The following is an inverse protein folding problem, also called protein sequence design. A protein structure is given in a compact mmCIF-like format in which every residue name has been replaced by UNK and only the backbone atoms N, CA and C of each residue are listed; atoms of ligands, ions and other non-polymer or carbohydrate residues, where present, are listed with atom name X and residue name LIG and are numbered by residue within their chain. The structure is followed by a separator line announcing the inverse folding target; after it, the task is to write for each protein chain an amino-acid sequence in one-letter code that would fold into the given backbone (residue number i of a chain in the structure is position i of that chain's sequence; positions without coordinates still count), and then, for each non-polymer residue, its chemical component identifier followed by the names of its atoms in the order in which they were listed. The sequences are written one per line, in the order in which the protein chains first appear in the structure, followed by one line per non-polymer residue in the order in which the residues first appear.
data_IF_186550711794
#
_entry.id   IF_186550711794
#
_cell.length_a   1.000
_cell.length_b   1.000
_cell.length_c   1.000
_cell.angle_alpha   90.00
_cell.angle_beta   90.00
_cell.angle_gamma   90.00
#
_symmetry.space_group_name_H-M   'P 1'
#
loop_
_entity.id
_entity.type
_entity.pdbx_description
1 polymer ?
#
# COMPACT_ATOMS: atom_id res chain seq x y z
N UNK A 1 -45.37 -44.76 28.03
CA UNK A 1 -45.57 -43.23 28.45
C UNK A 1 -43.58 -43.53 28.26
N UNK A 2 -43.05 -42.78 27.13
CA UNK A 2 -41.67 -43.32 27.20
C UNK A 2 -41.13 -41.94 28.11
N UNK A 3 -39.71 -42.12 28.62
CA UNK A 3 -38.92 -41.09 29.29
C UNK A 3 -38.54 -40.03 28.38
N UNK A 4 -38.73 -38.58 29.31
CA UNK A 4 -38.17 -37.74 28.15
C UNK A 4 -36.48 -37.58 28.01
N UNK A 5 -36.58 -37.36 26.09
CA UNK A 5 -35.15 -37.33 26.17
C UNK A 5 -34.66 -36.25 26.50
N UNK A 6 -33.10 -36.52 27.16
CA UNK A 6 -32.09 -35.97 27.55
C UNK A 6 -31.48 -35.10 26.37
N UNK A 7 -31.63 -34.22 26.59
CA UNK A 7 -30.99 -33.43 25.29
C UNK A 7 -29.42 -33.16 25.76
N UNK A 8 -28.38 -33.72 25.48
CA UNK A 8 -27.34 -33.88 25.65
C UNK A 8 -26.22 -32.32 24.74
N UNK A 9 -26.51 -31.59 25.15
CA UNK A 9 -25.59 -30.27 24.90
C UNK A 9 -24.30 -30.48 24.06
N UNK A 10 -24.33 -29.96 22.51
CA UNK A 10 -22.97 -30.18 22.14
C UNK A 10 -21.60 -29.74 22.57
N UNK A 11 -20.31 -30.26 23.31
CA UNK A 11 -19.33 -29.79 23.58
C UNK A 11 -19.00 -28.45 23.09
N UNK A 12 -18.83 -27.59 24.03
CA UNK A 12 -17.87 -26.32 23.25
C UNK A 12 -17.14 -26.91 22.64
N UNK A 13 -17.10 -25.55 21.43
CA UNK A 13 -16.13 -26.02 20.36
C UNK A 13 -14.83 -25.38 21.26
N UNK A 14 -13.64 -25.78 20.92
CA UNK A 14 -12.22 -25.38 21.68
C UNK A 14 -12.01 -23.78 20.85
N UNK A 15 -11.44 -22.67 21.18
CA UNK A 15 -11.69 -21.65 20.98
C UNK A 15 -10.31 -21.56 20.11
N UNK A 16 -10.77 -20.88 18.99
CA UNK A 16 -10.44 -20.54 17.27
C UNK A 16 -8.99 -19.41 18.02
N UNK A 17 -7.63 -19.57 17.58
CA UNK A 17 -6.84 -18.73 17.42
C UNK A 17 -7.08 -17.46 17.34
N UNK A 18 -6.86 -16.70 18.02
CA UNK A 18 -6.94 -15.32 17.49
C UNK A 18 -5.95 -14.53 17.12
N UNK A 19 -6.26 -14.71 15.42
CA UNK A 19 -4.85 -13.70 14.83
C UNK A 19 -5.41 -12.15 14.27
N UNK A 20 -5.12 -11.19 14.81
CA UNK A 20 -5.98 -10.08 14.37
C UNK A 20 -5.08 -9.87 13.15
N UNK A 21 -5.70 -10.10 11.92
CA UNK A 21 -5.18 -9.90 10.54
C UNK A 21 -5.47 -8.13 10.51
N UNK A 22 -4.63 -7.68 10.54
CA UNK A 22 -4.94 -6.23 9.86
C UNK A 22 -4.56 -6.32 7.92
N UNK A 23 -5.32 -5.92 7.13
CA UNK A 23 -5.04 -5.81 5.59
C UNK A 23 -4.11 -4.90 5.68
N UNK A 24 -2.64 -5.30 5.90
CA UNK A 24 -1.19 -4.23 5.71
C UNK A 24 -1.32 -4.23 3.84
N UNK A 25 -0.69 -3.51 3.38
CA UNK A 25 -0.20 -2.96 2.34
C UNK A 25 0.28 -4.18 1.56
N UNK A 26 -0.02 -4.86 0.30
CA UNK A 26 0.44 -5.96 -0.44
C UNK A 26 2.26 -6.40 -0.13
N UNK A 27 3.26 -5.43 0.26
CA UNK A 27 4.23 -5.73 -0.35
C UNK A 27 4.89 -5.22 1.50
N UNK A 28 4.05 -5.68 2.51
CA UNK A 28 4.97 -5.74 3.81
C UNK A 28 5.10 -6.88 4.06
N UNK A 29 6.26 -7.14 4.54
CA UNK A 29 7.09 -8.88 4.74
C UNK A 29 6.01 -8.90 5.98
N UNK A 30 5.92 -10.62 6.49
CA UNK A 30 5.17 -10.83 7.20
C UNK A 30 6.35 -11.49 8.47
N UNK A 31 5.79 -11.38 9.53
CA UNK A 31 6.61 -12.08 10.82
C UNK A 31 5.33 -12.53 11.75
N UNK A 32 5.35 -13.79 12.50
CA UNK A 32 4.75 -14.28 13.19
C UNK A 32 5.82 -15.77 14.34
N UNK A 33 5.29 -15.58 15.07
CA UNK A 33 6.07 -16.71 16.09
C UNK A 33 4.49 -17.33 16.95
N UNK A 34 5.19 -18.65 17.39
CA UNK A 34 4.04 -19.57 18.16
C UNK A 34 3.37 -18.31 19.54
N UNK A 35 2.24 -18.45 19.17
CA UNK A 35 1.16 -17.33 20.14
C UNK A 35 0.66 -18.09 21.11
N UNK A 36 1.13 -19.90 21.66
CA UNK A 36 0.37 -20.49 22.31
C UNK A 36 1.44 -21.16 23.50
N UNK A 37 1.06 -20.88 24.90
CA UNK A 37 2.21 -21.19 26.10
C UNK A 37 1.84 -22.23 26.93
N UNK A 38 2.40 -23.60 26.49
CA UNK A 38 2.09 -24.63 27.81
C UNK A 38 2.14 -24.38 28.88
N UNK A 39 3.17 -23.76 29.25
CA UNK A 39 3.34 -23.29 30.31
C UNK A 39 4.31 -22.21 30.42
N UNK A 40 3.90 -21.45 31.64
CA UNK A 40 4.67 -19.93 31.86
C UNK A 40 4.97 -19.78 33.61
N UNK A 41 5.89 -19.21 33.71
CA UNK A 41 6.21 -18.60 35.75
C UNK A 41 4.57 -17.98 35.82
N UNK A 42 4.50 -18.58 37.22
CA UNK A 42 3.38 -18.04 38.00
C UNK A 42 3.11 -16.74 38.62
N UNK A 43 2.44 -15.78 38.01
CA UNK A 43 3.15 -13.85 38.95
C UNK A 43 2.86 -14.36 40.07
N UNK A 44 2.73 -15.13 41.13
CA UNK A 44 2.10 -15.21 42.26
C UNK A 44 3.15 -15.66 43.19
N UNK A 45 4.09 -17.07 42.24
CA UNK A 45 4.50 -17.75 43.22
C UNK A 45 5.75 -17.98 42.29
N UNK A 46 6.93 -18.79 42.82
CA UNK A 46 7.69 -19.11 42.10
C UNK A 46 7.57 -20.49 41.59
N UNK A 47 6.28 -21.18 40.88
CA UNK A 47 5.79 -21.91 40.17
C UNK A 47 5.43 -21.92 38.69
N UNK A 48 4.79 -23.00 38.20
CA UNK A 48 4.56 -23.09 36.78
C UNK A 48 2.95 -22.95 36.83
N UNK A 49 2.56 -22.20 35.55
CA UNK A 49 1.25 -22.38 35.22
C UNK A 49 0.57 -22.54 34.05
N UNK A 50 -0.40 -23.22 33.66
CA UNK A 50 -0.79 -23.53 32.35
C UNK A 50 -1.73 -22.79 31.25
N UNK A 51 -2.54 -21.89 32.42
CA UNK A 51 -3.84 -20.81 32.00
C UNK A 51 -4.09 -20.16 33.38
N UNK A 52 -5.10 -19.54 33.02
CA UNK A 52 -5.59 -17.96 34.19
C UNK A 52 -6.79 -18.96 34.26
N UNK A 53 -7.06 -18.25 35.41
CA UNK A 53 -8.67 -19.02 35.98
C UNK A 53 -9.46 -17.73 35.94
N UNK A 54 -10.47 -17.07 34.79
CA UNK A 54 -10.70 -15.57 35.24
C UNK A 54 -12.38 -15.78 36.60
N UNK A 55 -12.95 -14.91 36.77
CA UNK A 55 -13.90 -14.92 37.86
C UNK A 55 -15.23 -15.66 37.02
N UNK A 56 -14.91 -16.14 35.91
CA UNK A 56 -16.28 -16.96 35.63
C UNK A 56 -16.52 -17.98 35.70
N UNK A 57 -14.60 -18.67 36.40
CA UNK A 57 -14.59 -20.10 36.30
C UNK A 57 -13.85 -21.00 35.60
N UNK A 58 -13.84 -20.58 34.24
CA UNK A 58 -13.00 -21.31 33.19
C UNK A 58 -11.55 -21.00 32.88
N UNK A 59 -11.10 -21.73 32.75
CA UNK A 59 -9.08 -21.76 33.12
C UNK A 59 -9.83 -21.50 31.09
N UNK A 60 -8.40 -20.76 31.59
CA UNK A 60 -7.99 -20.03 29.84
C UNK A 60 -6.34 -20.33 29.54
N UNK A 61 -6.39 -21.20 28.97
CA UNK A 61 -5.19 -21.46 28.30
C UNK A 61 -4.55 -19.54 27.67
N UNK A 62 -2.56 -20.20 27.87
CA UNK A 62 -2.14 -18.95 26.78
C UNK A 62 -2.20 -18.85 25.64
N UNK A 63 -3.04 -18.29 24.82
CA UNK A 63 -3.01 -17.59 23.44
C UNK A 63 -3.14 -16.47 22.98
N UNK A 64 -2.50 -16.05 22.31
CA UNK A 64 -2.61 -14.42 21.98
C UNK A 64 -1.03 -13.91 21.26
N UNK A 65 -1.01 -13.33 20.39
CA UNK A 65 -0.01 -12.57 19.92
C UNK A 65 0.91 -11.75 20.99
N UNK A 66 0.26 -11.56 21.96
CA UNK A 66 1.55 -11.13 23.26
C UNK A 66 1.78 -12.31 23.47
N UNK A 67 1.62 -13.32 23.36
CA UNK A 67 2.75 -14.38 23.94
C UNK A 67 4.03 -14.65 22.57
N UNK A 68 3.56 -14.33 21.37
CA UNK A 68 3.87 -14.76 20.14
C UNK A 68 5.20 -13.09 20.09
N UNK A 69 4.80 -12.19 20.88
CA UNK A 69 5.76 -11.09 20.58
C UNK A 69 6.88 -11.15 21.57
N UNK A 70 7.04 -11.30 22.96
CA UNK A 70 8.54 -12.20 23.53
C UNK A 70 9.34 -13.09 22.86
N UNK A 71 8.78 -13.87 22.31
CA UNK A 71 9.57 -14.86 21.14
C UNK A 71 10.61 -13.90 19.92
N UNK A 72 9.86 -13.14 19.38
CA UNK A 72 10.31 -12.39 18.34
C UNK A 72 11.21 -11.34 19.32
N UNK A 73 11.03 -10.85 20.11
CA UNK A 73 11.69 -10.17 20.78
C UNK A 73 13.56 -10.47 21.59
N UNK A 74 13.03 -11.66 22.04
CA UNK A 74 13.90 -12.61 22.72
C UNK A 74 15.06 -12.58 21.36
N UNK A 75 14.29 -13.23 20.04
CA UNK A 75 15.23 -13.58 19.21
C UNK A 75 15.88 -12.29 18.43
N UNK A 76 15.35 -11.01 18.45
CA UNK A 76 15.99 -9.73 18.13
C UNK A 76 17.18 -9.65 19.25
N UNK A 77 16.79 -9.78 20.44
CA UNK A 77 18.21 -9.39 21.59
C UNK A 77 19.23 -10.54 21.48
N UNK A 78 19.19 -11.55 21.08
CA UNK A 78 20.57 -12.31 20.72
C UNK A 78 20.70 -12.33 19.73
N UNK A 79 20.57 -11.78 18.49
CA UNK A 79 20.92 -11.16 17.24
C UNK A 79 21.34 -10.06 17.22
N UNK A 80 21.28 -8.89 18.10
CA UNK A 80 22.30 -7.81 18.78
C UNK A 80 23.15 -8.40 19.58
N UNK A 81 22.99 -9.52 20.25
CA UNK A 81 24.39 -10.09 21.40
C UNK A 81 25.44 -10.40 19.98
N UNK A 82 24.66 -10.99 18.96
CA UNK A 82 25.69 -11.63 17.82
C UNK A 82 26.11 -10.37 17.14
N UNK A 83 25.27 -9.72 16.92
CA UNK A 83 25.85 -8.98 15.73
C UNK A 83 25.69 -7.34 16.14
N UNK A 84 26.49 -6.85 17.21
CA UNK A 84 26.64 -5.42 17.82
C UNK A 84 26.70 -4.32 17.07
N UNK A 85 26.75 -4.79 15.67
CA UNK A 85 27.07 -3.38 14.67
C UNK A 85 25.95 -2.83 14.19
N UNK A 86 24.97 -4.06 14.15
CA UNK A 86 23.65 -4.26 13.18
C UNK A 86 22.90 -2.87 13.53
N UNK A 87 21.89 -2.43 13.20
CA UNK A 87 21.10 -1.11 13.33
C UNK A 87 20.10 -2.53 12.79
N UNK A 88 18.99 -1.24 13.57
CA UNK A 88 17.92 -1.86 13.97
C UNK A 88 17.03 -2.47 12.64
N UNK A 89 17.15 -1.73 11.70
CA UNK A 89 16.31 -1.98 10.28
C UNK A 89 17.48 -3.42 10.01
N UNK A 90 18.66 -3.18 9.74
CA UNK A 90 19.21 -4.71 9.56
C UNK A 90 18.84 -5.80 10.26
N UNK A 91 19.03 -5.68 12.11
CA UNK A 91 18.20 -6.55 12.61
C UNK A 91 16.70 -7.33 12.20
N UNK A 92 16.10 -6.11 11.62
CA UNK A 92 14.69 -6.61 11.35
C UNK A 92 14.26 -7.52 10.10
N UNK A 93 15.60 -6.60 9.06
CA UNK A 93 15.41 -8.09 8.12
C UNK A 93 16.02 -9.02 7.96
N UNK A 94 17.24 -9.69 9.05
CA UNK A 94 17.70 -10.36 9.53
C UNK A 94 16.71 -11.45 9.77
N UNK A 95 15.94 -11.23 10.74
CA UNK A 95 14.58 -11.40 11.16
C UNK A 95 13.42 -12.09 10.40
N UNK A 96 13.46 -11.31 9.55
CA UNK A 96 12.25 -11.46 7.85
C UNK A 96 12.85 -12.54 7.01
N UNK A 97 14.68 -12.25 7.24
CA UNK A 97 15.23 -13.21 6.14
C UNK A 97 15.07 -14.59 6.79
N UNK A 98 15.32 -14.44 8.78
CA UNK A 98 15.16 -16.23 9.09
C UNK A 98 13.56 -16.93 9.27
N UNK A 99 12.60 -16.14 8.84
CA UNK A 99 11.17 -16.29 8.51
C UNK A 99 10.79 -17.74 7.86
N UNK A 100 9.97 -18.89 7.90
CA UNK A 100 9.51 -20.03 7.36
C UNK A 100 8.75 -19.19 6.23
N UNK A 101 9.47 -19.88 4.95
CA UNK A 101 8.55 -19.38 3.79
C UNK A 101 7.08 -19.74 3.38
N UNK A 102 6.71 -20.98 4.46
CA UNK A 102 4.66 -21.19 4.26
C UNK A 102 4.18 -20.58 5.61
N UNK A 103 4.71 -20.28 6.27
CA UNK A 103 3.98 -19.77 7.47
C UNK A 103 4.47 -18.49 7.98
N UNK A 104 5.18 -17.90 7.59
CA UNK A 104 5.72 -16.57 8.15
C UNK A 104 6.59 -16.55 9.34
N UNK A 105 6.59 -17.74 10.11
CA UNK A 105 6.79 -17.76 11.82
C UNK A 105 8.12 -18.19 11.88
N UNK A 106 8.94 -17.47 12.55
CA UNK A 106 9.72 -17.38 13.03
C UNK A 106 10.56 -18.21 13.63
N UNK A 107 11.86 -18.69 13.15
CA UNK A 107 12.23 -19.43 13.38
C UNK A 107 13.99 -19.01 14.11
N UNK A 108 13.70 -19.32 15.52
CA UNK A 108 15.04 -18.63 16.06
C UNK A 108 16.89 -19.29 15.95
N UNK A 109 16.18 -21.16 15.79
CA UNK A 109 17.62 -21.41 15.12
C UNK A 109 18.24 -20.76 13.86
N UNK A 110 17.42 -20.89 13.00
CA UNK A 110 17.68 -20.45 11.60
C UNK A 110 18.13 -19.07 12.06
N UNK A 111 17.39 -17.98 12.49
CA UNK A 111 17.92 -16.65 12.78
C UNK A 111 19.42 -16.34 13.21
N UNK A 112 20.10 -17.39 14.24
CA UNK A 112 21.14 -17.71 14.76
C UNK A 112 21.83 -18.70 13.86
N UNK A 113 21.93 -19.48 13.09
CA UNK A 113 22.69 -20.04 12.20
C UNK A 113 22.85 -19.81 10.84
N UNK A 114 21.79 -19.28 10.32
CA UNK A 114 22.07 -19.14 9.13
C UNK A 114 23.06 -17.90 9.04
N UNK A 115 24.07 -17.61 8.10
CA UNK A 115 25.01 -16.37 7.94
C UNK A 115 24.13 -15.86 7.31
N UNK A 116 24.02 -14.32 7.90
CA UNK A 116 22.95 -13.40 6.83
C UNK A 116 24.04 -13.22 5.71
N UNK A 117 23.21 -12.89 4.17
CA UNK A 117 23.61 -12.69 3.38
C UNK A 117 24.38 -11.16 3.29
N UNK A 118 25.53 -10.59 2.76
CA UNK A 118 26.28 -9.41 3.15
C UNK A 118 25.07 -8.01 3.16
N UNK A 119 24.67 -7.32 4.13
CA UNK A 119 23.58 -6.18 3.76
C UNK A 119 23.95 -5.57 2.81
N UNK A 120 22.71 -5.14 2.15
CA UNK A 120 23.36 -4.35 0.81
C UNK A 120 23.19 -2.94 1.51
N UNK A 121 24.68 -2.11 1.16
CA UNK A 121 24.60 -0.80 1.44
C UNK A 121 23.60 -0.27 1.00
N UNK A 122 22.88 0.25 1.56
CA UNK A 122 21.68 1.27 1.70
C UNK A 122 22.42 2.81 1.43
N UNK A 123 22.85 3.10 0.34
CA UNK A 123 23.26 4.20 -0.37
C UNK A 123 22.07 4.84 -0.35
N UNK A 124 21.98 6.18 0.27
CA UNK A 124 20.83 6.94 0.48
C UNK A 124 20.92 7.89 -0.87
N UNK A 125 20.06 7.17 -2.27
CA UNK A 125 20.51 8.22 -3.75
C UNK A 125 19.33 8.99 -3.10
N UNK A 126 19.12 10.32 -2.56
CA UNK A 126 18.29 11.74 -3.01
C UNK A 126 17.12 10.80 -4.52
N UNK A 127 16.65 9.81 -4.03
CA UNK A 127 15.44 9.92 -4.89
C UNK A 127 14.99 11.12 -5.23
N UNK A 128 15.93 12.30 -6.10
CA UNK A 128 15.15 13.63 -6.49
C UNK A 128 13.66 12.53 -7.67
N UNK A 129 12.74 12.53 -7.25
CA UNK A 129 11.35 12.33 -8.52
C UNK A 129 11.65 13.08 -9.13
N UNK A 130 11.68 12.94 -10.55
CA UNK A 130 11.14 14.19 -11.62
C UNK A 130 10.10 14.69 -11.09
N UNK A 131 10.51 16.09 -10.64
CA UNK A 131 9.10 16.81 -10.87
C UNK A 131 8.45 16.53 -11.91
N UNK A 132 7.02 16.40 -11.84
CA UNK A 132 6.46 15.77 -13.19
C UNK A 132 6.40 17.20 -14.20
N UNK A 133 7.24 17.05 -14.70
CA UNK A 133 7.40 18.54 -16.01
C UNK A 133 5.67 18.14 -16.30
N UNK A 134 4.81 19.68 -15.22
CA UNK A 134 4.05 20.09 -16.26
C UNK A 134 4.92 20.06 -17.89
N UNK A 135 3.93 20.02 -18.50
CA UNK A 135 4.28 20.03 -19.97
C UNK A 135 3.94 21.19 -20.38
N UNK A 136 5.07 22.26 -19.90
CA UNK A 136 5.19 23.38 -21.12
C UNK A 136 4.65 23.47 -22.56
N UNK A 137 3.66 24.21 -22.96
CA UNK A 137 3.56 23.94 -24.58
C UNK A 137 4.87 24.44 -25.31
N UNK A 138 5.80 24.01 -26.00
CA UNK A 138 6.63 24.09 -26.55
C UNK A 138 6.21 25.33 -27.38
N UNK A 139 7.45 26.11 -27.45
CA UNK A 139 7.12 27.46 -28.00
C UNK A 139 6.95 27.42 -29.73
N UNK A 140 7.61 25.96 -30.38
CA UNK A 140 7.47 25.40 -31.65
C UNK A 140 6.40 25.26 -32.08
N UNK A 141 5.84 24.60 -30.90
CA UNK A 141 4.21 24.10 -31.83
C UNK A 141 3.15 25.08 -31.63
N UNK A 142 3.21 26.15 -30.89
CA UNK A 142 1.99 27.26 -30.69
C UNK A 142 2.99 28.34 -32.66
N UNK A 143 4.44 28.61 -32.81
CA UNK A 143 4.40 28.67 -33.76
C UNK A 143 3.75 27.79 -35.28
N UNK A 144 3.71 26.30 -35.11
CA UNK A 144 2.81 25.66 -36.09
C UNK A 144 1.93 25.51 -36.19
N UNK A 145 0.86 26.04 -34.85
CA UNK A 145 -0.14 26.62 -35.04
C UNK A 145 -0.81 27.62 -35.51
N UNK A 146 -0.12 28.74 -35.15
CA UNK A 146 -0.16 29.86 -35.98
C UNK A 146 0.26 30.03 -37.32
N UNK A 147 1.28 29.30 -37.94
CA UNK A 147 1.58 29.27 -39.31
C UNK A 147 0.12 28.81 -40.39
N UNK A 148 0.15 27.31 -39.60
CA UNK A 148 -1.60 26.84 -40.07
C UNK A 148 -2.39 27.36 -39.85
N UNK A 149 -2.76 28.52 -38.82
CA UNK A 149 -3.66 29.71 -38.98
C UNK A 149 -3.42 30.06 -40.22
N UNK A 150 -2.38 31.15 -40.28
CA UNK A 150 -2.01 31.91 -40.85
C UNK A 150 -1.77 31.59 -43.02
N UNK A 151 -2.07 29.76 -42.96
CA UNK A 151 -1.84 29.35 -44.23
C UNK A 151 -3.52 29.26 -44.33
N UNK A 152 -3.81 28.69 -43.57
CA UNK A 152 -5.62 28.73 -43.75
C UNK A 152 -6.43 30.49 -44.34
N UNK A 153 -5.91 31.08 -43.62
CA UNK A 153 -6.34 32.94 -43.62
C UNK A 153 -5.60 32.84 -45.23
N UNK A 154 -4.95 32.89 -45.37
CA UNK A 154 -4.36 33.00 -46.80
C UNK A 154 -5.13 32.51 -47.77
N UNK A 155 -5.29 31.25 -47.42
CA UNK A 155 -5.81 30.13 -48.62
C UNK A 155 -7.34 30.50 -48.78
N UNK A 156 -7.80 31.08 -47.56
CA UNK A 156 -9.74 31.70 -48.00
C UNK A 156 -9.57 32.88 -48.01
N UNK A 157 -8.71 33.66 -47.64
CA UNK A 157 -8.78 35.00 -47.69
C UNK A 157 -8.08 35.15 -49.57
N UNK A 158 -7.41 34.39 -50.58
CA UNK A 158 -7.90 34.26 -51.97
C UNK A 158 -8.92 33.55 -52.54
N UNK A 159 -10.05 33.32 -51.69
CA UNK A 159 -11.31 33.27 -52.02
C UNK A 159 -12.07 34.53 -51.69
N UNK A 160 -12.22 35.80 -52.41
CA UNK A 160 -12.47 37.36 -53.38
C UNK A 160 -13.59 36.80 -53.14
N UNK A 161 -15.20 37.25 -52.12
CA UNK A 161 -16.40 37.11 -52.51
C UNK A 161 -16.71 38.02 -53.96
N UNK A 162 -17.04 37.61 -54.72
CA UNK A 162 -17.93 38.58 -55.75
C UNK A 162 -18.10 40.06 -55.48
N UNK A 163 -17.88 40.65 -56.03
CA UNK A 163 -18.32 42.21 -55.45
C UNK A 163 -19.80 42.29 -55.67
N UNK A 164 -20.83 42.58 -55.09
CA UNK A 164 -22.18 43.03 -55.75
C UNK A 164 -21.79 44.27 -56.88
N UNK A 165 -22.42 43.80 -57.58
CA UNK A 165 -22.52 44.67 -58.90
C UNK A 165 -23.45 46.27 -58.67
N UNK A 166 -23.11 47.01 -58.19
CA UNK A 166 -23.85 48.12 -58.44
C UNK A 166 -24.60 48.39 -59.66
N UNK A 167 -25.87 48.13 -60.02
CA UNK A 167 -26.77 48.53 -61.19
C UNK A 167 -27.49 50.33 -60.64
N UNK A 168 -26.21 51.20 -61.24
CA UNK A 168 -27.32 52.66 -61.32
C UNK A 168 -28.70 52.72 -61.64
N UNK A 169 -29.02 53.34 -60.56
CA UNK A 169 -30.82 54.04 -60.20
C UNK A 169 -30.47 54.86 -61.80
N UNK A 170 -30.96 54.71 -62.80
CA UNK A 170 -30.91 56.06 -63.90
C UNK A 170 -32.67 57.14 -63.84
N UNK A 171 -32.16 58.52 -62.79
CA UNK A 171 -32.78 59.49 -63.08
C UNK A 171 -32.73 60.41 -64.00
N UNK A 172 -33.40 59.70 -65.20
CA UNK A 172 -33.78 60.36 -65.97
C UNK A 172 -34.61 61.63 -66.12
N UNK A 173 -34.35 62.78 -65.58
CA UNK A 173 -35.10 64.34 -65.75
C UNK A 173 -34.20 65.20 -66.65
N UNK A 174 -34.39 65.16 -67.76
CA UNK A 174 -34.78 66.02 -68.54
C UNK A 174 -35.51 66.45 -69.56
N UNK A 175 -36.90 67.23 -69.24
CA UNK A 175 -37.68 68.53 -69.98
C UNK A 175 -37.24 67.89 -71.61
N UNK A 176 -38.29 68.05 -72.06
CA UNK A 176 -38.79 68.20 -73.44
C UNK A 176 -39.34 69.50 -73.52
N UNK A 177 -38.62 70.95 -73.74
CA UNK A 177 -39.24 71.68 -74.59
C UNK A 177 -40.46 72.40 -74.99
N UNK A 178 -40.23 73.50 -74.42
CA UNK A 178 -41.12 74.95 -74.81
C UNK A 178 -40.74 75.91 -75.98
N UNK A 179 -41.58 76.20 -77.13
CA UNK A 179 -42.13 77.68 -76.80
C UNK A 179 -43.44 77.77 -76.75
#
# INVERSE_FOLDING_TARGET
MPPPSSGSKPPKAPPRPRSIRSPSPPDQPRLSAPGHVPVALAPDSDGWVSAITPPNGENQEFHGTSFAAPVVAGTAALLRERYPEYSAAELREHLFASAQSTTDSLDPLAALTTRPAPTPEYRTAAITAPVAEEHSVDLRVLIVLASVMVVLAIATGLRRPPAPARRRRRLTNLFKEEP
#
